data_IF_889178962690
#
_entry.id   IF_889178962690
#
_cell.length_a   1.000
_cell.length_b   1.000
_cell.length_c   1.000
_cell.angle_alpha   90.00
_cell.angle_beta   90.00
_cell.angle_gamma   90.00
#
_symmetry.space_group_name_H-M   'P 1'
#
loop_
_entity.id
_entity.type
_entity.pdbx_description
1 polymer ?
#
# COMPACT_ATOMS: atom_id res chain seq x y z
N UNK A 1 1.70 -14.79 -4.67
CA UNK A 1 1.59 -13.97 -3.90
C UNK A 1 2.09 -14.31 -1.91
N UNK A 2 3.04 -13.47 -1.37
CA UNK A 2 3.38 -13.72 0.01
C UNK A 2 2.62 -12.72 0.70
N UNK A 3 1.32 -12.59 1.03
CA UNK A 3 0.12 -11.95 1.79
C UNK A 3 -1.00 -12.81 1.83
N UNK A 4 -1.49 -12.25 3.22
CA UNK A 4 -3.12 -12.80 3.30
C UNK A 4 -3.81 -11.79 3.51
N UNK A 5 -5.31 -11.48 3.06
CA UNK A 5 -6.42 -10.83 3.38
C UNK A 5 -7.54 -11.60 4.03
N UNK A 6 -7.96 -10.98 4.90
CA UNK A 6 -9.67 -11.86 5.47
C UNK A 6 -10.18 -10.37 5.32
N UNK A 7 -11.42 -10.34 4.15
CA UNK A 7 -12.83 -9.71 4.62
C UNK A 7 -13.89 -9.74 5.59
N UNK A 8 -14.42 -8.83 5.56
CA UNK A 8 -15.47 -8.67 6.62
C UNK A 8 -16.71 -7.98 5.72
N UNK A 9 -18.23 -8.24 5.79
CA UNK A 9 -18.80 -7.31 4.73
C UNK A 9 -19.70 -6.27 6.11
N UNK A 10 -19.40 -4.67 5.30
CA UNK A 10 -19.60 -3.46 6.45
C UNK A 10 -20.52 -2.89 5.91
N UNK A 11 -20.58 -1.47 6.50
CA UNK A 11 -21.27 -0.56 6.33
C UNK A 11 -20.22 0.74 6.16
N UNK A 12 -19.23 0.76 6.43
CA UNK A 12 -17.71 1.25 6.38
C UNK A 12 -16.75 0.38 6.66
N UNK A 13 -15.46 0.99 5.41
CA UNK A 13 -14.09 0.59 5.19
C UNK A 13 -13.34 0.84 6.93
N UNK A 14 -13.50 -0.47 7.35
CA UNK A 14 -12.50 -0.57 8.60
C UNK A 14 -10.96 -1.19 8.21
N UNK A 15 -9.79 -0.97 8.76
CA UNK A 15 -8.69 -1.97 9.05
C UNK A 15 -8.87 -2.26 10.72
N UNK A 16 -8.31 -3.95 10.78
CA UNK A 16 -8.84 -4.29 12.13
C UNK A 16 -7.03 -4.50 12.33
N UNK A 17 -6.35 -2.80 12.86
CA UNK A 17 -5.05 -3.16 12.94
C UNK A 17 -4.69 -3.81 14.57
N UNK A 18 -5.56 -4.12 15.64
CA UNK A 18 -5.21 -4.86 16.71
C UNK A 18 -6.56 -6.04 16.83
N UNK A 19 -6.26 -6.80 17.34
CA UNK A 19 -7.56 -7.97 17.65
C UNK A 19 -7.15 -8.83 19.06
N UNK A 20 -8.00 -8.36 19.65
CA UNK A 20 -8.11 -8.85 21.12
C UNK A 20 -8.74 -10.65 21.25
N UNK A 21 -7.96 -11.51 21.60
CA UNK A 21 -8.87 -12.94 21.89
C UNK A 21 -8.61 -12.86 23.33
N UNK A 22 -9.68 -13.86 23.79
CA UNK A 22 -9.73 -13.83 25.34
C UNK A 22 -8.74 -14.16 26.09
N UNK A 23 -7.77 -14.34 25.68
CA UNK A 23 -6.08 -14.71 26.22
C UNK A 23 -4.86 -13.94 25.58
N UNK A 24 -4.81 -13.40 24.75
CA UNK A 24 -3.87 -12.67 23.90
C UNK A 24 -3.96 -11.22 23.00
N UNK A 25 -3.52 -10.34 22.69
CA UNK A 25 -4.06 -9.84 21.01
C UNK A 25 -3.10 -9.98 20.54
N UNK A 26 -3.26 -9.73 18.92
CA UNK A 26 -2.61 -9.95 17.37
C UNK A 26 -2.48 -8.33 16.61
N UNK A 27 -1.94 -7.89 16.16
CA UNK A 27 -1.29 -6.90 15.35
C UNK A 27 -1.14 -7.01 14.10
N UNK A 28 -1.87 -7.23 13.10
CA UNK A 28 -1.70 -7.76 11.44
C UNK A 28 -1.19 -6.82 10.97
N UNK A 29 -1.56 -5.76 10.86
CA UNK A 29 -1.29 -4.10 10.02
C UNK A 29 -0.71 -3.53 10.44
N UNK A 30 0.86 -2.86 10.75
CA UNK A 30 1.59 -2.17 11.09
C UNK A 30 1.95 -1.79 9.61
N UNK A 31 2.28 -1.85 8.72
CA UNK A 31 3.27 -0.90 7.41
C UNK A 31 2.65 -1.09 6.44
N UNK A 32 1.36 -0.54 5.94
CA UNK A 32 0.47 -0.70 5.22
C UNK A 32 -0.36 0.94 5.33
N UNK A 33 0.50 2.22 4.69
CA UNK A 33 -0.37 3.13 4.10
C UNK A 33 -1.53 3.31 3.51
N UNK A 34 -2.76 3.46 4.60
CA UNK A 34 -3.75 3.23 3.56
C UNK A 34 -4.77 4.56 3.98
N UNK A 35 -5.99 4.95 3.11
CA UNK A 35 -6.50 6.01 3.56
C UNK A 35 -7.93 5.85 4.85
N UNK A 36 -8.23 4.19 4.79
CA UNK A 36 -9.28 3.50 5.55
C UNK A 36 -8.77 4.08 7.13
N UNK A 37 -9.74 4.03 7.53
CA UNK A 37 -10.01 4.18 9.51
C UNK A 37 -9.31 2.99 9.95
N UNK A 38 -8.72 3.11 10.92
CA UNK A 38 -8.45 1.86 11.57
C UNK A 38 -8.82 1.65 13.09
N UNK A 39 -9.48 -0.06 13.52
CA UNK A 39 -9.75 0.01 14.26
C UNK A 39 -9.50 -1.35 15.39
N UNK A 40 -9.93 -1.27 16.67
CA UNK A 40 -9.72 -2.43 17.50
C UNK A 40 -10.94 -3.50 17.55
N UNK A 41 -10.80 -4.92 17.46
CA UNK A 41 -11.85 -6.10 17.86
C UNK A 41 -11.95 -6.71 18.66
N UNK A 42 -12.84 -6.69 19.53
CA UNK A 42 -12.51 -8.05 20.48
C UNK A 42 -13.06 -9.18 19.47
N UNK A 43 -12.32 -10.37 19.08
CA UNK A 43 -13.01 -11.27 18.56
C UNK A 43 -12.64 -12.64 18.04
N UNK A 44 -12.39 -13.58 18.96
CA UNK A 44 -12.10 -15.22 19.22
C UNK A 44 -11.84 -15.44 17.56
N UNK A 45 -12.28 -15.60 17.02
CA UNK A 45 -12.69 -16.22 15.64
C UNK A 45 -11.68 -15.39 14.61
N UNK A 46 -11.78 -14.58 14.55
CA UNK A 46 -10.77 -13.22 14.04
C UNK A 46 -9.37 -13.03 14.48
N UNK A 47 -9.70 -13.40 15.98
CA UNK A 47 -8.04 -13.32 16.67
C UNK A 47 -7.49 -15.11 16.00
N UNK A 48 -7.79 -16.04 15.79
CA UNK A 48 -7.37 -17.14 15.63
C UNK A 48 -7.07 -17.44 14.38
N UNK A 49 -7.79 -16.25 13.37
CA UNK A 49 -7.45 -16.43 12.04
C UNK A 49 -5.89 -16.02 11.52
N UNK A 50 -6.05 -14.17 12.17
CA UNK A 50 -4.91 -13.48 12.43
C UNK A 50 -3.95 -14.05 12.84
N UNK A 51 -4.09 -14.50 13.87
CA UNK A 51 -2.37 -15.19 14.69
C UNK A 51 -1.68 -16.45 13.67
N UNK A 52 -2.91 -17.51 12.93
CA UNK A 52 -2.34 -18.56 12.04
C UNK A 52 -2.00 -18.06 10.42
N UNK A 53 -2.76 -16.52 10.25
CA UNK A 53 -1.96 -16.27 9.04
C UNK A 53 -0.49 -15.25 9.34
N UNK A 54 -0.36 -14.57 10.28
CA UNK A 54 1.05 -14.18 11.33
C UNK A 54 2.08 -14.98 10.92
N UNK A 55 2.08 -16.30 11.82
CA UNK A 55 2.76 -17.09 11.71
C UNK A 55 3.05 -18.01 10.03
N UNK A 56 2.13 -18.04 9.27
CA UNK A 56 2.27 -18.58 7.90
C UNK A 56 3.06 -17.35 7.01
N UNK A 57 2.83 -16.29 7.17
CA UNK A 57 2.70 -15.32 6.28
C UNK A 57 4.16 -14.16 6.76
N UNK A 58 3.86 -13.95 7.71
CA UNK A 58 4.79 -13.23 8.97
C UNK A 58 3.70 -11.94 9.27
N UNK A 59 4.07 -11.15 10.55
CA UNK A 59 3.64 -10.13 10.36
C UNK A 59 4.23 -8.79 9.25
N UNK A 60 3.28 -7.99 9.09
CA UNK A 60 2.89 -6.60 8.41
C UNK A 60 2.34 -7.32 7.11
N UNK A 61 2.12 -8.62 7.17
CA UNK A 61 1.48 -9.20 5.26
C UNK A 61 0.29 -10.11 5.74
N UNK A 62 -0.37 -9.61 6.69
CA UNK A 62 -1.95 -9.92 7.07
C UNK A 62 -2.86 -8.62 7.07
N UNK A 63 -4.18 -8.87 6.61
CA UNK A 63 -4.74 -7.50 6.58
C UNK A 63 -5.87 -7.89 7.40
N UNK A 64 -6.87 -7.40 8.00
CA UNK A 64 -8.38 -8.29 8.21
C UNK A 64 -9.03 -7.11 8.35
N UNK A 65 -9.80 -6.93 7.35
CA UNK A 65 -11.06 -5.76 6.71
C UNK A 65 -11.96 -5.81 6.91
N UNK A 66 -12.75 -4.77 7.56
CA UNK A 66 -14.53 -4.74 7.03
C UNK A 66 -14.20 -3.62 5.96
N UNK A 67 -15.15 -4.21 4.89
CA UNK A 67 -15.04 -3.41 3.71
C UNK A 67 -16.41 -3.24 3.32
N UNK A 68 -16.57 -1.87 3.20
CA UNK A 68 -17.96 -1.24 2.60
C UNK A 68 -18.39 -1.94 1.22
N UNK A 69 -17.52 -1.86 0.52
CA UNK A 69 -17.89 -1.95 -1.39
C UNK A 69 -16.50 -2.69 -1.78
N UNK A 70 -17.00 -2.96 -3.11
CA UNK A 70 -15.87 -3.65 -4.22
C UNK A 70 -14.91 -2.86 -4.34
N UNK A 71 -14.69 -1.62 -4.73
CA UNK A 71 -13.61 -0.65 -4.85
C UNK A 71 -12.70 -0.38 -3.66
N UNK A 72 -13.46 -0.35 -2.06
CA UNK A 72 -12.30 -0.35 -1.11
C UNK A 72 -11.81 -1.51 -0.96
N UNK A 73 -12.22 -2.97 -1.88
CA UNK A 73 -11.57 -4.34 -1.62
C UNK A 73 -10.27 -4.19 -2.91
N UNK A 74 -10.50 -4.04 -3.80
CA UNK A 74 -9.72 -3.48 -5.19
C UNK A 74 -8.23 -2.97 -4.89
N UNK A 75 -8.79 -1.63 -3.86
CA UNK A 75 -7.53 -0.87 -3.30
C UNK A 75 -6.60 -1.24 -2.60
N UNK A 76 -7.19 -2.29 -1.11
CA UNK A 76 -6.38 -3.28 -0.78
C UNK A 76 -5.95 -4.07 -1.33
N UNK A 77 -6.21 -4.75 -2.18
CA UNK A 77 -5.40 -5.83 -3.00
C UNK A 77 -4.55 -5.11 -4.03
N UNK A 78 -4.74 -4.47 -4.42
CA UNK A 78 -3.54 -3.28 -5.32
C UNK A 78 -2.51 -2.90 -4.61
N UNK A 79 -2.81 -2.41 -3.16
CA UNK A 79 -2.07 -1.87 -2.40
C UNK A 79 -1.33 -2.97 -1.86
N UNK A 80 -1.77 -4.24 -1.68
CA UNK A 80 -0.81 -5.22 -1.20
C UNK A 80 -0.17 -6.20 -2.07
N UNK A 81 -0.54 -5.91 -3.38
CA UNK A 81 0.44 -6.42 -4.57
C UNK A 81 1.66 -5.23 -4.52
N UNK A 82 1.54 -4.34 -4.85
CA UNK A 82 2.31 -3.12 -4.97
C UNK A 82 3.46 -3.37 -3.53
N UNK A 83 3.07 -3.70 -2.19
CA UNK A 83 3.90 -3.70 -1.27
C UNK A 83 5.18 -4.97 -1.68
N UNK A 84 4.08 -5.94 -1.84
CA UNK A 84 4.87 -7.45 -1.94
C UNK A 84 5.07 -8.01 -3.39
N UNK A 85 5.58 -6.99 -4.25
CA UNK A 85 5.96 -7.86 -5.51
C UNK A 85 6.77 -8.88 -5.44
N UNK A 86 6.18 -9.47 -6.62
CA UNK A 86 6.99 -10.82 -6.78
C UNK A 86 8.39 -10.73 -7.26
N UNK A 87 9.50 -11.11 -6.83
CA UNK A 87 10.94 -11.10 -7.19
C UNK A 87 11.28 -9.72 -7.37
N UNK A 88 11.28 -8.80 -6.89
CA UNK A 88 11.64 -7.27 -6.82
C UNK A 88 12.58 -6.64 -7.84
N UNK A 89 12.27 -6.64 -9.17
CA UNK A 89 13.31 -6.30 -10.11
C UNK A 89 13.88 -4.71 -9.87
N UNK A 90 15.08 -4.85 -10.03
CA UNK A 90 15.64 -3.46 -9.97
C UNK A 90 14.75 -2.12 -10.88
N UNK A 91 14.73 -0.81 -10.30
CA UNK A 91 14.37 -0.10 -10.67
C UNK A 91 15.14 0.49 -11.96
N UNK A 92 14.13 1.02 -12.66
CA UNK A 92 15.13 1.73 -13.89
C UNK A 92 15.46 2.89 -13.56
N UNK A 93 16.86 3.09 -14.36
CA UNK A 93 17.80 4.36 -14.09
C UNK A 93 16.18 5.84 -14.18
N UNK A 94 15.56 5.70 -15.20
CA UNK A 94 14.65 6.97 -15.27
C UNK A 94 13.53 7.12 -13.61
N UNK A 95 13.40 5.69 -12.86
CA UNK A 95 12.17 6.07 -11.94
C UNK A 95 13.20 6.67 -10.68
N UNK A 96 14.83 6.04 -10.43
CA UNK A 96 15.57 6.68 -9.73
C UNK A 96 15.47 8.53 -9.91
N UNK A 97 15.64 8.97 -11.19
CA UNK A 97 15.63 10.24 -11.15
C UNK A 97 14.40 10.89 -11.58
N UNK A 98 13.54 10.54 -11.68
CA UNK A 98 12.32 10.73 -10.96
C UNK A 98 11.84 11.39 -9.68
N UNK A 99 12.32 10.26 -8.61
CA UNK A 99 12.51 10.63 -7.73
C UNK A 99 12.91 11.28 -6.74
N UNK A 100 14.39 11.53 -7.33
CA UNK A 100 15.43 12.36 -7.00
C UNK A 100 14.81 14.15 -7.22
N UNK A 101 14.21 13.99 -8.23
CA UNK A 101 13.83 15.19 -9.20
C UNK A 101 12.40 15.80 -8.04
N UNK A 102 12.05 14.96 -7.28
CA UNK A 102 10.69 15.19 -6.74
C UNK A 102 10.75 15.23 -5.47
N UNK A 103 12.35 15.09 -4.60
CA UNK A 103 12.91 15.26 -3.43
C UNK A 103 12.31 14.38 -2.52
N UNK A 104 11.85 13.08 -2.46
CA UNK A 104 11.29 12.06 -2.09
C UNK A 104 12.40 11.77 -0.98
N UNK A 105 11.47 11.27 0.33
CA UNK A 105 12.35 10.94 1.38
C UNK A 105 12.80 9.24 1.03
N UNK A 106 13.55 8.59 1.68
CA UNK A 106 14.52 7.11 0.77
C UNK A 106 12.94 6.22 1.22
N UNK A 107 12.30 6.33 2.43
CA UNK A 107 10.90 5.51 2.45
C UNK A 107 10.43 5.81 1.51
N UNK A 108 9.73 6.95 1.32
CA UNK A 108 8.73 7.55 0.02
C UNK A 108 8.93 6.52 -1.18
N UNK A 109 10.52 7.09 -1.50
CA UNK A 109 11.27 6.56 -3.05
C UNK A 109 11.35 4.91 -2.81
N UNK A 110 11.29 4.14 -2.26
CA UNK A 110 11.41 3.27 -2.11
C UNK A 110 9.79 2.44 -2.79
N UNK A 111 8.75 3.61 -1.44
CA UNK A 111 7.18 2.94 -2.07
C UNK A 111 6.87 3.38 -3.04
N UNK A 112 7.11 4.41 -3.65
CA UNK A 112 7.55 4.63 -5.15
C UNK A 112 7.73 4.00 -6.24
N UNK A 113 9.22 3.33 -5.96
CA UNK A 113 9.47 2.14 -6.94
C UNK A 113 8.82 1.02 -6.53
N UNK A 114 8.16 0.55 -5.76
CA UNK A 114 7.35 -0.67 -5.85
C UNK A 114 6.16 -0.60 -6.13
N UNK A 115 5.53 0.93 -6.51
CA UNK A 115 4.16 1.33 -7.19
C UNK A 115 4.54 1.11 -8.44
N UNK A 116 5.39 1.56 -8.70
CA UNK A 116 5.70 2.27 -10.66
C UNK A 116 6.34 0.58 -10.52
N UNK A 117 6.72 -0.33 -10.16
CA UNK A 117 6.83 -2.19 -10.44
C UNK A 117 5.86 -2.78 -10.88
N UNK A 118 4.84 -2.18 -9.62
CA UNK A 118 3.24 -2.80 -9.57
C UNK A 118 2.53 -1.93 -11.32
N UNK A 119 2.68 -0.87 -11.45
CA UNK A 119 1.83 -0.27 -12.58
C UNK A 119 2.54 -1.18 -13.75
N UNK A 120 3.77 -1.34 -13.82
CA UNK A 120 4.86 -2.11 -14.69
C UNK A 120 4.15 -3.53 -15.08
N UNK A 121 3.95 -4.26 -13.68
CA UNK A 121 3.67 -5.77 -13.93
C UNK A 121 1.92 -5.64 -14.44
N UNK A 122 1.05 -5.01 -14.09
CA UNK A 122 -0.28 -4.35 -14.51
C UNK A 122 -0.48 -4.37 -15.44
N UNK A 123 0.56 -4.12 -16.87
CA UNK A 123 0.33 -3.46 -18.13
C UNK A 123 0.89 -1.53 -18.10
N UNK A 124 0.32 -1.10 -17.22
CA UNK A 124 1.11 0.20 -17.16
C UNK A 124 2.45 0.48 -17.77
N UNK A 125 2.57 1.80 -18.24
CA UNK A 125 3.81 2.42 -18.68
C UNK A 125 4.48 3.46 -17.55
N UNK A 126 5.44 3.29 -16.98
CA UNK A 126 6.05 4.59 -16.11
C UNK A 126 6.83 5.66 -16.57
N UNK A 127 7.13 5.52 -17.92
CA UNK A 127 6.81 6.59 -18.88
C UNK A 127 6.17 7.23 -19.33
N UNK A 128 5.19 7.17 -19.54
CA UNK A 128 3.89 7.83 -19.64
C UNK A 128 3.53 8.19 -18.89
N UNK A 129 3.11 7.87 -17.63
CA UNK A 129 2.26 8.07 -16.73
C UNK A 129 2.78 9.47 -15.65
N UNK A 130 4.03 9.56 -15.85
CA UNK A 130 4.93 10.60 -15.24
C UNK A 130 5.45 11.91 -16.29
N UNK A 131 5.61 11.44 -17.65
CA UNK A 131 6.14 12.49 -18.87
C UNK A 131 5.10 14.32 -18.18
N UNK A 132 3.71 13.49 -18.00
CA UNK A 132 2.74 14.73 -17.64
C UNK A 132 3.39 15.51 -16.69
N UNK A 133 3.62 14.88 -15.20
CA UNK A 133 3.94 15.31 -14.02
C UNK A 133 5.51 16.19 -14.52
N UNK A 134 6.48 15.75 -15.57
CA UNK A 134 7.65 16.45 -15.53
C UNK A 134 7.43 17.87 -15.98
N UNK A 135 6.67 18.09 -16.50
CA UNK A 135 6.11 19.32 -17.51
C UNK A 135 5.11 20.32 -17.04
N UNK A 136 4.44 19.44 -16.01
CA UNK A 136 3.39 20.45 -15.31
C UNK A 136 4.25 21.05 -14.27
N UNK A 137 5.01 20.18 -13.29
CA UNK A 137 5.71 21.15 -11.93
C UNK A 137 7.44 21.55 -12.31
N UNK A 138 7.63 21.21 -13.41
CA UNK A 138 8.70 21.45 -13.75
C UNK A 138 9.88 21.23 -13.34
N UNK A 139 10.47 19.58 -12.95
CA UNK A 139 11.05 19.23 -12.21
C UNK A 139 12.43 19.91 -12.47
N UNK A 140 13.40 19.79 -11.60
CA UNK A 140 13.21 19.47 -9.54
C UNK A 140 12.27 20.39 -8.84
N UNK A 141 11.66 19.89 -8.11
CA UNK A 141 10.67 20.96 -6.99
C UNK A 141 11.55 21.52 -6.40
N UNK A 142 11.29 22.51 -5.40
CA UNK A 142 11.89 23.07 -4.75
C UNK A 142 11.88 22.76 -3.17
N UNK A 143 10.53 21.83 -2.63
CA UNK A 143 10.57 20.83 -1.38
C UNK A 143 10.48 19.31 -1.75
N UNK A 144 10.34 19.09 -0.17
CA UNK A 144 9.38 17.42 -0.45
C UNK A 144 8.02 18.23 -0.05
N UNK A 145 7.33 18.68 0.74
CA UNK A 145 5.92 19.39 0.29
C UNK A 145 5.79 18.85 -1.04
N UNK A 146 5.67 19.59 -2.18
CA UNK A 146 5.79 19.49 -3.52
C UNK A 146 5.57 17.99 -3.63
N UNK A 147 6.87 17.39 -2.98
CA UNK A 147 7.50 15.93 -3.65
C UNK A 147 6.26 14.84 -3.26
N UNK A 148 5.69 15.31 -1.84
CA UNK A 148 4.70 14.03 -1.53
C UNK A 148 3.64 14.06 -1.84
N UNK A 149 3.37 15.36 -2.45
CA UNK A 149 1.66 15.95 -2.90
C UNK A 149 1.83 15.37 -4.47
N UNK A 150 3.15 15.01 -5.14
CA UNK A 150 2.80 14.90 -6.75
C UNK A 150 2.96 13.53 -6.57
N UNK A 151 3.41 12.65 -5.18
CA UNK A 151 3.29 11.36 -5.46
C UNK A 151 1.86 10.82 -4.82
N UNK A 152 1.52 11.42 -4.09
CA UNK A 152 0.13 11.58 -3.61
C UNK A 152 -0.91 10.80 -4.73
N UNK A 153 -0.72 12.11 -5.65
CA UNK A 153 -1.46 12.21 -7.11
C UNK A 153 -1.24 11.04 -7.71
N UNK A 154 0.07 10.46 -8.12
CA UNK A 154 0.13 9.10 -9.01
C UNK A 154 0.07 7.94 -8.01
N UNK A 155 -0.26 8.17 -6.91
CA UNK A 155 -0.77 6.86 -6.36
C UNK A 155 -1.91 6.54 -6.25
N UNK A 156 -2.68 7.67 -6.03
CA UNK A 156 -4.17 7.88 -6.52
C UNK A 156 -4.75 8.07 -8.07
N UNK A 157 -3.98 8.20 -8.75
CA UNK A 157 -4.43 7.50 -10.06
C UNK A 157 -3.58 6.15 -10.22
N UNK A 158 -2.84 5.48 -9.85
CA UNK A 158 -2.72 3.90 -9.88
C UNK A 158 -3.97 3.40 -9.03
N UNK A 159 -4.03 3.47 -7.87
CA UNK A 159 -4.62 3.15 -7.12
C UNK A 159 -6.22 3.19 -6.85
N UNK A 160 -6.69 4.58 -6.85
CA UNK A 160 -7.68 5.02 -7.01
C UNK A 160 -8.66 4.52 -7.90
#
# INVERSE_FOLDING_TARGET
>A
MNYFIHTIKGNKTVIYNKIIGSNDTVYPDILINHPFAEDEIADDTLFHIADDAIRQYGNGKVIIAKVADDNDLDYILKTMACLYPGNAKESSGYIDDFCKNILLSETMALNFKKLMQYYEETGGNPHNLLTPFIKEYALPVKSKKEGKMIYELIRNQILG
#
